data_IF_697235399904
#
_entry.id   IF_697235399904
#
_cell.length_a   1.000
_cell.length_b   1.000
_cell.length_c   1.000
_cell.angle_alpha   90.00
_cell.angle_beta   90.00
_cell.angle_gamma   90.00
#
_symmetry.space_group_name_H-M   'P 1'
#
loop_
_entity.id
_entity.type
_entity.pdbx_description
1 polymer ?
#
# COMPACT_ATOMS: atom_id res chain seq x y z
N UNK A 1 -13.51 -35.66 -3.74
CA UNK A 1 -14.03 -34.71 -4.81
C UNK A 1 -12.99 -33.37 -4.41
N UNK A 2 -11.81 -32.55 -5.03
CA UNK A 2 -11.08 -31.23 -5.09
C UNK A 2 -12.79 -30.48 -4.85
N UNK A 3 -12.43 -29.74 -3.74
CA UNK A 3 -13.07 -28.09 -3.75
C UNK A 3 -12.94 -27.55 -4.07
N UNK A 4 -12.99 -27.15 -5.07
CA UNK A 4 -12.95 -25.77 -6.25
C UNK A 4 -13.12 -24.61 -5.53
N UNK A 5 -13.62 -24.47 -4.69
CA UNK A 5 -13.91 -23.17 -3.64
C UNK A 5 -13.09 -22.67 -2.83
N UNK A 6 -12.29 -23.15 -2.25
CA UNK A 6 -11.31 -23.11 -0.84
C UNK A 6 -10.96 -21.72 -0.97
N UNK A 7 -11.36 -20.64 -0.03
CA UNK A 7 -10.87 -18.96 -0.38
C UNK A 7 -9.31 -19.34 0.72
N UNK A 8 -8.10 -18.84 -0.21
CA UNK A 8 -7.31 -18.81 0.65
C UNK A 8 -6.73 -17.10 1.25
N UNK A 9 -6.07 -17.34 1.94
CA UNK A 9 -5.39 -15.97 2.33
C UNK A 9 -3.55 -15.98 2.75
N UNK A 10 -2.87 -15.30 2.65
CA UNK A 10 -1.71 -14.77 3.02
C UNK A 10 -1.80 -13.57 3.51
N UNK A 11 -1.33 -13.76 4.95
CA UNK A 11 -1.37 -12.18 5.88
C UNK A 11 0.52 -11.98 5.96
N UNK A 12 1.23 -11.64 5.47
CA UNK A 12 2.71 -10.74 5.76
C UNK A 12 2.75 -10.01 6.73
N UNK A 13 3.42 -10.12 8.00
CA UNK A 13 4.24 -8.91 8.69
C UNK A 13 5.23 -8.74 8.69
N UNK A 14 6.09 -7.39 8.21
CA UNK A 14 7.46 -7.31 8.62
C UNK A 14 7.59 -5.67 9.34
N UNK A 15 8.54 -5.60 9.63
CA UNK A 15 9.66 -4.50 10.12
C UNK A 15 10.95 -4.78 9.96
N UNK A 16 11.41 -3.38 10.23
CA UNK A 16 13.10 -3.50 10.45
C UNK A 16 13.73 -4.16 11.42
N UNK A 17 14.73 -5.18 10.44
CA UNK A 17 15.31 -6.49 11.29
C UNK A 17 14.32 -6.76 11.94
N UNK A 18 13.36 -7.62 11.53
CA UNK A 18 12.76 -8.29 12.45
C UNK A 18 12.65 -9.49 11.01
N UNK A 19 12.53 -10.85 11.45
CA UNK A 19 11.77 -11.79 10.66
C UNK A 19 10.56 -11.76 10.71
N UNK A 20 10.33 -12.20 9.28
CA UNK A 20 8.74 -11.89 8.72
C UNK A 20 7.69 -13.34 9.12
N UNK A 21 6.70 -12.16 9.68
CA UNK A 21 6.01 -13.58 10.43
C UNK A 21 4.54 -13.46 9.21
N UNK A 22 4.61 -14.33 9.23
CA UNK A 22 3.27 -14.87 7.81
C UNK A 22 2.01 -15.65 8.91
N UNK A 23 1.32 -15.43 8.21
CA UNK A 23 -0.24 -16.01 8.62
C UNK A 23 -1.05 -16.63 7.12
N UNK A 24 -1.60 -17.77 7.21
CA UNK A 24 -2.69 -18.41 5.83
C UNK A 24 -2.66 -19.64 5.53
N UNK A 25 -3.10 -20.32 4.98
CA UNK A 25 -3.34 -22.35 4.25
C UNK A 25 -2.02 -22.18 3.17
N UNK A 26 -1.67 -21.22 2.71
CA UNK A 26 -0.79 -21.41 1.58
C UNK A 26 0.61 -21.68 1.90
N UNK A 27 0.75 -22.09 3.34
CA UNK A 27 2.33 -22.02 3.74
C UNK A 27 2.88 -23.34 3.25
N UNK A 28 3.88 -23.36 2.19
CA UNK A 28 4.87 -24.67 2.22
C UNK A 28 5.64 -25.16 3.26
N UNK A 29 5.00 -26.10 4.06
CA UNK A 29 5.02 -27.20 5.14
C UNK A 29 7.15 -26.69 5.91
N UNK A 30 7.31 -26.14 6.37
CA UNK A 30 8.59 -26.36 7.00
C UNK A 30 8.48 -26.01 8.52
N UNK A 31 8.65 -27.23 9.25
CA UNK A 31 9.04 -27.72 10.51
C UNK A 31 8.50 -26.88 11.65
N UNK A 32 7.75 -26.97 12.54
CA UNK A 32 7.26 -25.46 13.33
C UNK A 32 6.19 -24.59 13.10
N UNK A 33 4.70 -25.08 13.28
CA UNK A 33 3.77 -24.19 13.48
C UNK A 33 3.74 -23.29 14.59
N UNK A 34 4.41 -22.14 14.71
CA UNK A 34 3.51 -20.99 15.86
C UNK A 34 2.42 -20.83 15.42
N UNK A 35 1.38 -21.00 15.59
CA UNK A 35 0.09 -19.93 15.97
C UNK A 35 -0.45 -20.09 14.75
N UNK A 36 -1.09 -20.45 13.80
CA UNK A 36 -2.02 -19.90 12.95
C UNK A 36 -2.96 -19.48 13.33
N UNK A 37 -3.54 -18.10 13.33
CA UNK A 37 -5.04 -17.48 14.02
C UNK A 37 -6.39 -18.30 13.40
N UNK A 38 -7.28 -18.82 14.40
CA UNK A 38 -7.93 -19.34 13.99
C UNK A 38 -9.25 -18.62 13.18
N UNK A 39 -9.23 -17.23 13.45
CA UNK A 39 -9.83 -16.47 12.04
C UNK A 39 -9.14 -14.91 11.74
N UNK A 40 -9.29 -14.48 10.60
CA UNK A 40 -9.41 -13.70 10.11
C UNK A 40 -9.99 -12.61 9.35
N UNK A 41 -10.24 -11.41 9.64
CA UNK A 41 -11.29 -10.54 9.62
C UNK A 41 -10.40 -9.37 8.90
N UNK A 42 -11.26 -9.25 7.71
CA UNK A 42 -10.41 -7.70 7.08
C UNK A 42 -11.13 -6.61 6.26
N UNK A 43 -11.16 -5.77 6.56
CA UNK A 43 -11.97 -4.31 5.67
C UNK A 43 -10.57 -3.89 4.60
N UNK A 44 -10.89 -3.77 3.20
CA UNK A 44 -9.86 -3.19 3.08
C UNK A 44 -10.51 -1.63 2.14
N UNK A 45 -10.08 -0.63 2.45
CA UNK A 45 -10.91 0.77 1.72
C UNK A 45 -10.00 1.03 0.64
N UNK A 46 -10.17 1.48 -0.93
CA UNK A 46 -9.56 1.60 -2.01
C UNK A 46 -10.24 2.50 -2.34
N UNK A 47 -10.74 3.37 -1.97
CA UNK A 47 -11.39 4.84 -2.95
C UNK A 47 -10.74 5.31 -3.57
N UNK A 48 -10.80 5.93 -4.99
CA UNK A 48 -10.21 6.20 -6.22
C UNK A 48 -10.04 7.73 -6.19
N UNK A 49 -10.72 8.28 -4.69
CA UNK A 49 -10.55 10.03 -4.41
C UNK A 49 -10.05 9.80 -3.52
N UNK A 50 -9.11 8.39 -2.55
CA UNK A 50 -8.49 8.69 -1.47
C UNK A 50 -7.06 8.36 -2.05
N UNK A 51 -5.97 9.51 -2.07
CA UNK A 51 -4.79 9.24 -2.30
C UNK A 51 -4.36 8.23 -1.15
N UNK A 52 -4.68 7.32 -0.71
CA UNK A 52 -3.86 6.55 -0.39
C UNK A 52 -5.31 5.34 0.47
N UNK A 53 -4.67 3.49 0.32
CA UNK A 53 -5.46 2.64 0.95
C UNK A 53 -5.34 2.12 2.71
N UNK A 54 -6.37 2.22 2.84
CA UNK A 54 -6.87 2.07 4.32
C UNK A 54 -7.01 0.30 4.37
N UNK A 55 -6.85 -0.40 5.53
CA UNK A 55 -6.95 -1.73 5.69
C UNK A 55 -7.28 -1.97 7.19
N UNK A 56 -7.95 -1.88 7.68
CA UNK A 56 -8.13 -3.22 8.77
C UNK A 56 -8.68 -4.62 9.14
N UNK A 57 -7.04 -5.21 9.43
CA UNK A 57 -7.14 -6.74 9.56
C UNK A 57 -7.22 -7.33 11.20
N UNK A 58 -7.83 -8.12 11.42
CA UNK A 58 -8.12 -8.22 12.70
C UNK A 58 -7.89 -10.21 12.82
N UNK A 59 -7.07 -10.74 13.79
CA UNK A 59 -6.59 -11.94 13.90
C UNK A 59 -7.15 -11.73 14.91
N UNK A 60 -8.11 -13.07 14.95
CA UNK A 60 -8.51 -14.12 16.12
C UNK A 60 -7.96 -15.44 16.91
N UNK A 61 -7.60 -15.71 18.03
CA UNK A 61 -6.97 -17.07 18.79
C UNK A 61 -5.46 -17.12 18.35
N UNK A 62 -5.02 -15.98 18.28
CA UNK A 62 -3.40 -15.91 18.44
C UNK A 62 -3.09 -16.04 19.77
N UNK A 63 -1.69 -16.76 19.85
CA UNK A 63 -0.71 -16.76 20.86
C UNK A 63 -0.61 -15.41 21.72
N UNK A 64 -0.78 -15.35 23.04
CA UNK A 64 -0.21 -13.99 23.31
C UNK A 64 1.23 -13.28 23.29
N UNK A 65 2.21 -14.10 22.97
CA UNK A 65 3.62 -13.90 22.64
C UNK A 65 3.32 -13.51 21.10
N UNK A 66 2.63 -14.01 20.45
CA UNK A 66 2.59 -13.68 19.07
C UNK A 66 1.99 -11.91 18.84
N UNK A 67 0.62 -12.00 19.83
CA UNK A 67 0.00 -10.84 19.74
C UNK A 67 0.97 -9.42 20.48
N UNK A 68 1.74 -9.74 21.23
CA UNK A 68 2.40 -8.92 21.95
C UNK A 68 3.44 -8.19 20.54
N UNK A 69 4.44 -9.69 19.86
CA UNK A 69 5.36 -9.42 18.58
C UNK A 69 4.17 -7.96 17.76
N UNK A 70 3.46 -8.46 17.15
CA UNK A 70 2.68 -7.88 16.34
C UNK A 70 2.30 -6.09 16.76
N UNK A 71 2.44 -6.34 18.23
CA UNK A 71 1.83 -4.85 18.81
C UNK A 71 3.38 -4.07 18.72
N UNK A 72 4.49 -4.81 18.68
CA UNK A 72 5.78 -4.04 19.23
C UNK A 72 6.68 -3.74 17.98
N UNK A 73 6.65 -5.14 17.11
CA UNK A 73 8.03 -5.52 16.08
C UNK A 73 7.49 -5.15 14.70
N UNK A 74 6.64 -5.26 14.68
CA UNK A 74 5.81 -4.94 13.33
C UNK A 74 5.36 -3.72 12.72
N UNK A 75 5.64 -3.35 11.75
CA UNK A 75 5.67 -1.61 10.78
C UNK A 75 4.91 -2.24 9.60
N UNK A 76 4.89 -3.17 8.91
CA UNK A 76 4.61 -3.26 7.57
C UNK A 76 3.41 -4.74 7.77
N UNK A 77 2.68 -4.36 6.75
CA UNK A 77 1.30 -5.85 6.49
C UNK A 77 1.31 -6.06 4.86
N UNK A 78 0.90 -7.00 4.37
CA UNK A 78 0.68 -7.63 2.99
C UNK A 78 -0.23 -8.82 3.50
N UNK A 79 -1.67 -8.66 2.43
CA UNK A 79 -2.60 -9.17 2.44
C UNK A 79 -2.60 -9.37 0.98
N UNK A 80 -2.48 -10.89 1.04
CA UNK A 80 -3.06 -11.27 0.00
C UNK A 80 -4.21 -12.19 0.60
N UNK A 81 -5.46 -12.50 -1.07
CA UNK A 81 -6.58 -13.02 -0.59
C UNK A 81 -7.22 -13.53 -2.05
N UNK A 82 -7.85 -14.81 -1.82
CA UNK A 82 -8.35 -15.14 -2.99
C UNK A 82 -8.86 -16.65 -3.81
N UNK A 83 -8.84 -17.06 -4.12
CA UNK A 83 -9.40 -18.77 -4.76
C UNK A 83 -8.02 -19.51 -4.52
N UNK A 84 -7.46 -20.83 -4.49
CA UNK A 84 -6.74 -21.71 -4.74
C UNK A 84 -6.25 -21.58 -6.11
N UNK A 85 -7.00 -21.36 -6.97
CA UNK A 85 -6.45 -21.13 -8.47
C UNK A 85 -6.20 -19.55 -8.81
N UNK A 86 -6.78 -18.70 -8.47
CA UNK A 86 -6.81 -17.01 -8.76
C UNK A 86 -6.47 -16.25 -7.29
N UNK A 87 -5.15 -16.10 -6.34
CA UNK A 87 -5.10 -15.50 -5.43
C UNK A 87 -3.87 -14.44 -5.87
N UNK A 88 -4.29 -13.31 -5.41
CA UNK A 88 -3.00 -11.96 -5.46
C UNK A 88 -3.09 -11.06 -4.26
N UNK A 89 -2.35 -10.30 -4.00
CA UNK A 89 -2.20 -9.39 -3.42
C UNK A 89 -3.75 -8.30 -3.38
N UNK A 90 -4.17 -7.82 -2.17
CA UNK A 90 -5.45 -6.64 -2.19
C UNK A 90 -4.69 -5.60 -1.33
N UNK A 91 -3.47 -5.75 -0.44
CA UNK A 91 -3.36 -5.03 0.27
C UNK A 91 -1.60 -4.80 0.71
N UNK A 92 -1.32 -3.47 0.47
CA UNK A 92 0.22 -3.36 1.15
C UNK A 92 0.26 -2.13 1.49
N UNK A 93 1.19 -2.05 2.88
CA UNK A 93 0.94 -0.37 3.76
C UNK A 93 2.00 -0.80 4.86
N UNK A 94 1.82 0.44 5.85
CA UNK A 94 1.81 0.33 7.01
C UNK A 94 1.60 0.14 8.16
N UNK A 95 1.45 -0.40 9.03
CA UNK A 95 0.57 -0.74 10.43
C UNK A 95 1.06 0.70 11.26
N UNK A 96 -0.11 1.32 11.43
CA UNK A 96 -0.15 2.70 12.04
C UNK A 96 -0.83 2.76 13.31
N UNK A 97 -1.39 1.63 13.33
CA UNK A 97 -2.19 1.40 14.82
C UNK A 97 -2.20 0.03 14.74
N UNK A 98 -1.66 -0.62 16.23
CA UNK A 98 -2.37 -2.12 17.02
C UNK A 98 -3.38 -1.85 18.09
N UNK A 99 -4.27 -2.41 18.08
CA UNK A 99 -5.37 -2.77 19.03
C UNK A 99 -5.36 -4.35 19.26
N UNK A 100 -5.99 -4.33 20.95
CA UNK A 100 -5.95 -5.44 21.35
C UNK A 100 -7.14 -5.80 22.49
N UNK A 101 -7.97 -6.72 21.88
CA UNK A 101 -8.85 -7.17 23.55
C UNK A 101 -9.18 -8.65 23.56
N UNK A 102 -10.43 -8.67 24.19
CA UNK A 102 -11.36 -10.44 24.19
C UNK A 102 -12.60 -9.83 24.52
N UNK A 103 -13.13 -10.76 23.39
CA UNK A 103 -14.61 -11.13 23.56
C UNK A 103 -14.82 -12.21 24.39
N UNK A 104 -15.55 -12.68 24.94
CA UNK A 104 -15.36 -13.43 25.89
C UNK A 104 -14.93 -14.60 26.54
N UNK A 105 -14.54 -15.31 25.45
CA UNK A 105 -13.20 -16.71 25.40
C UNK A 105 -12.34 -16.40 24.28
N UNK A 106 -12.69 -15.43 23.50
CA UNK A 106 -12.22 -14.88 22.22
C UNK A 106 -10.94 -14.18 22.05
N UNK A 107 -10.19 -14.28 21.92
CA UNK A 107 -8.93 -13.13 22.34
C UNK A 107 -8.60 -12.51 20.93
N UNK A 108 -8.49 -11.55 20.31
CA UNK A 108 -8.36 -10.43 19.02
C UNK A 108 -6.83 -9.91 19.32
N UNK A 109 -6.46 -9.32 17.85
CA UNK A 109 -5.22 -8.36 17.52
C UNK A 109 -6.02 -8.04 16.23
N UNK A 110 -6.49 -6.45 16.15
CA UNK A 110 -6.89 -5.50 15.19
C UNK A 110 -5.26 -4.37 14.99
N UNK A 111 -4.97 -4.77 13.63
CA UNK A 111 -4.11 -3.69 12.66
C UNK A 111 -5.10 -2.81 12.10
N UNK A 112 -4.62 -1.51 12.14
CA UNK A 112 -5.16 -0.39 11.62
C UNK A 112 -3.79 -0.15 10.49
N UNK A 113 -4.19 -0.45 9.36
CA UNK A 113 -3.11 -0.28 8.21
C UNK A 113 -3.20 0.74 7.38
N UNK A 114 -2.00 1.48 6.40
CA UNK A 114 -2.33 2.49 5.53
C UNK A 114 -1.47 2.38 4.81
N UNK A 115 -1.65 2.40 3.35
CA UNK A 115 -1.04 2.85 2.28
C UNK A 115 0.64 3.68 2.37
N UNK A 116 1.01 3.77 2.18
CA UNK A 116 2.29 4.88 1.69
C UNK A 116 2.85 5.33 3.21
N UNK A 117 2.54 4.85 4.18
CA UNK A 117 3.51 5.20 5.45
C UNK A 117 3.90 6.15 5.38
N UNK A 118 5.52 6.42 6.17
CA UNK A 118 6.43 7.15 6.27
C UNK A 118 6.91 8.22 4.94
N UNK A 119 6.73 7.83 3.82
CA UNK A 119 6.88 8.54 3.05
C UNK A 119 5.73 9.24 2.06
N UNK A 120 4.96 8.93 2.50
CA UNK A 120 3.57 9.57 2.20
C UNK A 120 3.67 10.79 3.13
N UNK A 121 4.38 10.96 4.66
CA UNK A 121 4.26 12.31 5.36
C UNK A 121 5.52 12.41 4.81
N UNK A 122 6.89 12.04 4.93
CA UNK A 122 8.45 12.62 4.75
C UNK A 122 8.81 12.79 3.27
N UNK A 123 7.65 12.42 2.52
CA UNK A 123 8.52 12.80 1.07
C UNK A 123 8.43 14.06 0.94
N UNK A 124 9.44 14.33 0.24
CA UNK A 124 10.30 16.00 -0.45
C UNK A 124 11.07 16.35 -1.15
N UNK A 125 10.53 17.24 -2.44
CA UNK A 125 11.32 17.43 -3.37
C UNK A 125 12.17 18.78 -3.14
N UNK A 126 13.64 18.43 -3.65
CA UNK A 126 14.23 19.89 -3.97
C UNK A 126 14.68 19.36 -5.74
N UNK A 127 14.53 20.33 -6.49
CA UNK A 127 14.90 19.48 -7.91
C UNK A 127 14.24 20.95 -8.86
N UNK A 128 14.87 21.55 -9.42
CA UNK A 128 15.20 22.76 -10.59
C UNK A 128 15.50 21.94 -12.03
N UNK A 129 14.17 22.59 -12.35
CA UNK A 129 13.86 22.41 -14.27
C UNK A 129 14.55 23.10 -15.31
N UNK A 130 15.40 22.84 -16.20
CA UNK A 130 15.32 23.86 -17.12
C UNK A 130 14.47 24.32 -17.98
N UNK A 131 13.99 25.44 -18.63
CA UNK A 131 13.35 25.31 -19.55
C UNK A 131 13.16 24.45 -20.96
N UNK A 132 11.84 24.33 -21.02
CA UNK A 132 11.71 23.55 -22.30
C UNK A 132 11.63 21.75 -21.88
N UNK A 133 11.70 21.52 -20.28
CA UNK A 133 11.41 20.03 -19.70
C UNK A 133 10.13 19.90 -20.00
N UNK A 134 10.00 18.96 -20.60
CA UNK A 134 8.44 17.91 -20.21
C UNK A 134 8.17 17.72 -19.26
N UNK A 135 6.60 18.41 -19.00
CA UNK A 135 5.84 18.38 -17.78
C UNK A 135 6.01 17.00 -16.87
N UNK A 136 5.74 15.95 -18.51
CA UNK A 136 5.84 14.31 -17.31
C UNK A 136 7.59 13.93 -16.89
N UNK A 137 8.14 14.45 -17.26
CA UNK A 137 9.32 14.50 -16.25
C UNK A 137 9.42 14.87 -15.24
N UNK A 138 8.85 16.12 -14.68
CA UNK A 138 8.91 16.63 -14.07
C UNK A 138 7.63 16.28 -12.63
N UNK A 139 6.33 15.47 -13.08
CA UNK A 139 5.63 14.71 -12.69
C UNK A 139 6.24 13.56 -12.13
N UNK A 140 7.08 12.80 -13.18
CA UNK A 140 7.84 11.65 -12.72
C UNK A 140 8.69 11.83 -11.59
N UNK A 141 9.32 12.95 -11.44
CA UNK A 141 10.35 13.23 -10.69
C UNK A 141 9.71 13.71 -8.98
N UNK A 142 8.50 14.12 -9.04
CA UNK A 142 7.52 14.36 -7.58
C UNK A 142 7.32 13.19 -7.48
N UNK A 143 6.88 12.04 -8.56
CA UNK A 143 5.94 10.57 -7.74
C UNK A 143 7.80 10.17 -7.39
N UNK A 144 9.08 10.04 -7.65
CA UNK A 144 9.79 9.14 -7.24
C UNK A 144 10.34 9.79 -6.10
N UNK A 145 9.70 10.92 -5.66
CA UNK A 145 10.32 11.43 -4.69
C UNK A 145 9.97 10.93 -3.40
N UNK A 146 8.48 10.26 -3.58
CA UNK A 146 7.91 9.64 -2.87
C UNK A 146 9.09 7.90 -2.23
N UNK A 147 9.62 7.87 -3.04
CA UNK A 147 10.57 6.63 -2.22
C UNK A 147 9.66 5.03 -2.91
N UNK A 148 8.71 5.22 -3.39
CA UNK A 148 8.01 4.12 -4.01
C UNK A 148 8.36 3.88 -5.64
N UNK A 149 7.98 2.72 -6.04
CA UNK A 149 7.67 2.82 -7.64
C UNK A 149 6.59 3.45 -8.03
N UNK A 150 6.92 4.50 -8.94
CA UNK A 150 5.89 4.66 -9.94
C UNK A 150 5.47 3.82 -11.45
N UNK A 151 4.09 4.09 -11.08
CA UNK A 151 3.29 3.86 -12.39
C UNK A 151 2.90 5.28 -12.93
N UNK A 152 2.91 5.12 -14.33
CA UNK A 152 2.14 6.38 -15.10
C UNK A 152 1.63 6.05 -16.28
N UNK A 153 0.28 6.40 -16.06
CA UNK A 153 -0.67 5.48 -16.79
C UNK A 153 -1.21 6.65 -17.95
N UNK A 154 -1.82 6.84 -19.08
CA UNK A 154 -2.49 7.12 -19.92
C UNK A 154 -1.60 8.12 -21.11
N UNK A 155 -2.43 8.86 -21.59
CA UNK A 155 -1.92 9.58 -22.77
C UNK A 155 -1.15 11.21 -22.18
N UNK A 156 -0.13 11.53 -22.27
CA UNK A 156 0.29 12.37 -21.76
C UNK A 156 1.03 13.46 -22.87
N UNK A 157 0.56 12.79 -24.42
CA UNK A 157 1.50 13.92 -25.23
C UNK A 157 0.93 15.11 -25.62
N UNK A 158 -0.39 15.57 -24.83
CA UNK A 158 -1.19 16.64 -24.84
C UNK A 158 0.05 17.94 -23.82
N UNK A 159 0.43 17.26 -23.05
CA UNK A 159 1.08 18.29 -22.33
C UNK A 159 2.50 19.04 -22.49
N UNK A 160 2.18 20.46 -22.28
CA UNK A 160 3.32 21.40 -22.43
C UNK A 160 4.53 21.01 -22.25
N UNK A 161 5.46 21.86 -22.90
CA UNK A 161 7.25 21.72 -22.30
C UNK A 161 6.50 22.94 -21.25
N UNK A 162 7.81 23.14 -20.13
CA UNK A 162 7.91 24.09 -19.53
C UNK A 162 8.50 25.23 -19.77
N UNK A 163 7.19 26.55 -20.01
CA UNK A 163 8.07 27.38 -20.66
C UNK A 163 9.33 28.51 -19.93
N UNK A 164 9.41 28.59 -18.72
CA UNK A 164 10.18 29.10 -17.85
C UNK A 164 11.02 27.97 -17.09
N UNK A 165 12.16 28.30 -16.24
CA UNK A 165 12.81 27.36 -15.56
C UNK A 165 11.58 26.94 -14.31
N UNK A 166 11.43 25.66 -13.82
CA UNK A 166 10.39 25.57 -12.35
C UNK A 166 11.51 25.07 -11.40
N UNK A 167 11.21 25.58 -10.47
CA UNK A 167 12.04 24.77 -9.10
C UNK A 167 11.12 24.28 -8.17
N UNK A 168 11.14 22.96 -7.71
CA UNK A 168 9.94 22.66 -6.97
C UNK A 168 11.10 22.39 -5.33
N UNK A 169 10.70 23.18 -4.44
CA UNK A 169 11.27 23.34 -3.31
C UNK A 169 10.20 23.14 -1.82
N UNK A 170 9.43 21.83 -1.96
CA UNK A 170 8.29 21.58 -1.04
C UNK A 170 8.05 20.16 -0.78
N UNK A 171 6.78 20.10 -0.18
CA UNK A 171 6.96 18.85 -0.13
C UNK A 171 6.01 17.70 -0.89
N UNK A 172 6.22 16.53 -1.07
CA UNK A 172 5.71 15.78 -2.21
C UNK A 172 4.29 15.76 -2.64
N UNK A 173 3.29 15.84 -1.82
CA UNK A 173 2.15 15.95 -1.78
C UNK A 173 1.58 17.54 -2.39
N UNK A 174 1.98 18.05 -1.61
CA UNK A 174 1.47 20.15 -2.58
C UNK A 174 2.28 20.20 -3.67
N UNK A 175 3.47 19.26 -4.06
CA UNK A 175 3.86 19.73 -5.25
C UNK A 175 2.97 18.97 -6.45
N UNK A 176 2.76 17.29 -6.31
CA UNK A 176 1.87 16.45 -7.22
C UNK A 176 0.74 17.04 -6.77
N UNK A 177 -0.37 17.54 -5.66
CA UNK A 177 -1.53 18.34 -5.73
C UNK A 177 -1.82 19.50 -6.92
N UNK A 178 -0.18 20.47 -7.18
CA UNK A 178 0.10 21.29 -7.79
C UNK A 178 -0.10 20.85 -8.64
N UNK A 179 0.40 20.15 -9.53
CA UNK A 179 0.62 19.74 -11.38
C UNK A 179 -0.59 18.81 -11.63
N UNK A 180 -1.19 18.01 -10.52
CA UNK A 180 -2.43 17.26 -10.66
C UNK A 180 -3.42 18.29 -11.08
N UNK A 181 -3.57 19.03 -10.36
CA UNK A 181 -4.56 20.56 -10.94
C UNK A 181 -4.16 21.35 -12.30
N UNK A 182 -2.98 21.28 -12.05
CA UNK A 182 -2.32 22.11 -13.71
C UNK A 182 -3.16 21.31 -14.93
N UNK A 183 -2.86 19.77 -14.74
CA UNK A 183 -2.80 19.15 -15.85
C UNK A 183 -4.03 18.36 -15.53
N UNK A 184 -5.10 18.38 -14.90
CA UNK A 184 -5.82 17.70 -14.55
C UNK A 184 -5.70 15.90 -15.01
N UNK A 185 -4.70 15.68 -13.94
CA UNK A 185 -4.29 14.71 -13.64
C UNK A 185 -5.30 13.48 -12.26
N UNK A 186 -4.48 12.44 -12.43
CA UNK A 186 -5.44 11.78 -11.16
C UNK A 186 -4.53 10.93 -10.30
N UNK A 187 -4.10 11.11 -9.04
CA UNK A 187 -2.74 10.09 -8.79
C UNK A 187 -3.75 10.24 -6.80
N UNK A 188 -2.33 8.65 -6.74
CA UNK A 188 -3.00 7.71 -5.65
C UNK A 188 -1.66 7.06 -5.28
N UNK A 189 -1.48 6.84 -4.22
CA UNK A 189 -0.63 5.78 -3.58
C UNK A 189 -1.77 4.78 -3.13
N UNK A 190 -1.62 3.80 -4.02
CA UNK A 190 -2.06 2.09 -3.82
C UNK A 190 -1.01 0.90 -3.76
N UNK A 191 -0.97 -0.09 -2.53
CA UNK A 191 0.00 -0.94 -2.40
C UNK A 191 1.69 -0.39 -2.63
N UNK A 192 2.32 0.70 -2.02
CA UNK A 192 3.25 1.09 -1.71
C UNK A 192 3.77 1.41 -3.61
N UNK A 193 2.88 1.72 -4.42
CA UNK A 193 3.12 2.48 -5.76
C UNK A 193 2.34 3.33 -5.70
N UNK A 194 2.82 4.52 -6.37
CA UNK A 194 2.76 5.89 -6.75
C UNK A 194 2.09 6.08 -8.07
N UNK A 195 0.86 5.60 -8.19
CA UNK A 195 -0.27 5.45 -9.56
C UNK A 195 -0.29 6.99 -10.06
N UNK A 196 -0.04 7.57 -11.17
CA UNK A 196 -0.52 8.72 -11.61
C UNK A 196 -1.35 8.21 -12.78
N UNK A 197 -2.17 8.64 -12.89
CA UNK A 197 -3.55 8.89 -14.67
C UNK A 197 -3.63 9.87 -15.34
N UNK A 198 -3.21 10.13 -16.10
CA UNK A 198 -3.59 10.98 -17.46
C UNK A 198 -5.29 11.25 -17.72
N UNK A 199 -5.38 12.08 -17.90
CA UNK A 199 -7.12 12.75 -17.97
C UNK A 199 -7.94 11.41 -18.67
N UNK A 200 -7.46 10.80 -19.91
CA UNK A 200 -8.11 9.42 -20.47
C UNK A 200 -7.85 8.37 -19.58
N UNK A 201 -7.71 8.12 -18.59
CA UNK A 201 -6.68 6.67 -17.89
C UNK A 201 -7.94 6.06 -16.39
N UNK A 202 -7.86 5.40 -17.01
CA UNK A 202 -9.10 4.57 -15.83
C UNK A 202 -7.75 3.85 -15.30
N UNK A 203 -8.30 3.57 -13.55
CA UNK A 203 -7.06 3.14 -12.79
C UNK A 203 -7.29 1.35 -13.33
N UNK A 204 -5.69 1.04 -13.35
CA UNK A 204 -5.42 -0.77 -13.90
C UNK A 204 -6.37 -1.29 -12.94
N UNK A 205 -7.43 -2.61 -13.37
CA UNK A 205 -8.22 -3.16 -12.60
C UNK A 205 -6.92 -4.50 -12.73
N UNK A 206 -6.74 -4.18 -11.35
CA UNK A 206 -5.47 -6.27 -11.30
C UNK A 206 -6.18 -6.77 -12.12
N UNK A 207 -5.41 -7.78 -13.03
CA UNK A 207 -5.98 -9.02 -13.71
C UNK A 207 -5.79 -10.12 -12.57
#
# INVERSE_FOLDING_TARGET
MPNLWQRVYKLELGGDDVDMLEFGELRQSTKEKPYTPLQIEFEIDQTPNGFVSYAEITLYGVASFTKERIYREYTEAKLSAGYVDNYGPIFKGNIVNVESGRDGANHWVKMYCRSGGVSWEDGYISKSFGPGTPQIEIIRAVAESFGYPVLIEGDYSGLPRAELGKTLDQDSKSAMESLAREFDLVWLMQNDVVVVLGPDAVLPTEE
#
